data_IF_454954170813
#
_entry.id   IF_454954170813
#
_cell.length_a   1.000
_cell.length_b   1.000
_cell.length_c   1.000
_cell.angle_alpha   90.00
_cell.angle_beta   90.00
_cell.angle_gamma   90.00
#
_symmetry.space_group_name_H-M   'P 1'
#
loop_
_entity.id
_entity.type
_entity.pdbx_description
1 polymer ?
#
# COMPACT_ATOMS: atom_id res chain seq x y z
N UNK A 1 -18.87 19.23 -53.81
CA UNK A 1 -17.56 19.10 -54.00
C UNK A 1 -17.39 17.83 -52.91
N UNK A 2 -16.80 17.24 -53.49
CA UNK A 2 -16.15 15.87 -52.52
C UNK A 2 -15.00 15.87 -51.87
N UNK A 3 -14.98 15.92 -50.20
CA UNK A 3 -13.98 14.92 -49.73
C UNK A 3 -14.41 14.24 -48.65
N UNK A 4 -14.47 13.35 -47.96
CA UNK A 4 -14.29 13.17 -46.49
C UNK A 4 -12.83 12.95 -46.32
N UNK A 5 -12.39 13.38 -44.44
CA UNK A 5 -11.15 13.07 -44.28
C UNK A 5 -11.35 11.68 -43.19
N UNK A 6 -10.82 10.45 -44.00
CA UNK A 6 -10.88 8.76 -43.91
C UNK A 6 -9.98 9.00 -42.54
N UNK A 7 -10.05 8.31 -40.92
CA UNK A 7 -9.96 7.89 -39.97
C UNK A 7 -8.13 7.30 -40.89
N UNK A 8 -7.15 7.25 -39.60
CA UNK A 8 -6.50 5.66 -39.18
C UNK A 8 -6.86 5.64 -37.49
N UNK A 9 -7.20 3.89 -37.85
CA UNK A 9 -7.27 3.29 -36.34
C UNK A 9 -5.66 3.10 -36.05
N UNK A 10 -5.41 3.38 -34.41
CA UNK A 10 -4.68 2.90 -33.76
C UNK A 10 -5.34 2.21 -32.81
N UNK A 11 -5.06 0.79 -32.70
CA UNK A 11 -5.58 -0.06 -31.53
C UNK A 11 -4.42 -0.33 -30.79
N UNK A 12 -4.55 -0.33 -29.78
CA UNK A 12 -3.70 -1.37 -28.56
C UNK A 12 -4.07 0.09 -26.86
N UNK A 13 -4.45 0.03 -26.00
CA UNK A 13 -4.95 -1.78 -25.17
C UNK A 13 -6.54 -1.46 -24.71
N UNK A 14 -7.46 -2.02 -24.77
CA UNK A 14 -8.21 -2.04 -23.35
C UNK A 14 -7.34 -2.37 -22.06
N UNK A 15 -6.45 -1.74 -21.56
CA UNK A 15 -5.82 -1.87 -20.04
C UNK A 15 -7.17 -1.59 -19.42
N UNK A 16 -8.16 -2.70 -18.88
CA UNK A 16 -8.93 -3.07 -17.98
C UNK A 16 -8.52 -1.48 -16.56
N UNK A 17 -8.87 -0.87 -16.81
CA UNK A 17 -8.74 0.61 -15.86
C UNK A 17 -9.02 -0.31 -14.64
N UNK A 18 -7.98 -0.82 -13.46
CA UNK A 18 -8.03 -1.27 -12.60
C UNK A 18 -8.01 -0.31 -11.43
N UNK A 19 -9.71 -0.10 -11.45
CA UNK A 19 -10.02 1.06 -10.07
C UNK A 19 -9.49 0.87 -9.22
N UNK A 20 -8.40 1.92 -8.53
CA UNK A 20 -7.76 1.53 -7.50
C UNK A 20 -9.05 1.51 -6.36
N UNK A 21 -9.27 0.26 -5.78
CA UNK A 21 -10.40 0.09 -4.68
C UNK A 21 -9.91 1.12 -3.43
N UNK A 22 -8.42 1.80 -3.62
CA UNK A 22 -7.77 1.96 -2.01
C UNK A 22 -6.80 2.68 -2.69
N UNK A 23 -6.53 3.93 -2.31
CA UNK A 23 -5.10 4.77 -2.53
C UNK A 23 -4.71 6.03 -1.70
N UNK A 24 -3.32 6.30 -1.22
CA UNK A 24 -3.55 6.75 -0.10
C UNK A 24 -1.66 7.17 0.07
N UNK A 25 -1.30 8.43 0.28
CA UNK A 25 0.04 8.40 0.48
C UNK A 25 0.34 8.06 2.35
N UNK A 26 1.69 7.56 2.49
CA UNK A 26 2.11 6.68 3.46
C UNK A 26 2.61 8.63 4.37
N UNK A 27 2.35 8.31 5.61
CA UNK A 27 2.56 9.26 6.68
C UNK A 27 2.92 8.70 7.59
N UNK A 28 4.40 9.57 8.41
CA UNK A 28 4.98 9.60 8.84
C UNK A 28 4.53 8.63 10.00
N UNK A 29 5.87 7.44 10.73
CA UNK A 29 5.69 6.53 12.09
C UNK A 29 7.04 7.02 12.67
N UNK A 30 7.54 6.49 12.67
CA UNK A 30 9.01 6.70 13.69
C UNK A 30 9.71 7.12 12.36
N UNK A 31 10.25 6.46 11.47
CA UNK A 31 11.21 6.93 10.84
C UNK A 31 10.68 8.06 8.79
N UNK A 32 11.52 9.38 8.76
CA UNK A 32 10.64 9.41 7.72
C UNK A 32 10.12 8.55 6.54
N UNK A 33 9.22 9.25 5.88
CA UNK A 33 8.68 8.04 4.43
C UNK A 33 7.88 9.00 3.43
N UNK A 34 8.37 8.22 2.44
CA UNK A 34 7.94 9.34 0.96
C UNK A 34 7.21 7.90 -0.09
N UNK A 35 6.12 8.40 -0.59
CA UNK A 35 5.16 7.50 -1.65
C UNK A 35 3.66 7.13 -1.31
N UNK A 36 3.54 6.37 -1.60
CA UNK A 36 2.41 5.89 -1.06
C UNK A 36 1.65 4.39 -2.15
N UNK A 37 0.27 4.09 -2.16
CA UNK A 37 0.35 2.82 -1.82
C UNK A 37 -0.90 3.11 -2.55
N UNK A 38 -1.22 1.41 -3.59
CA UNK A 38 -2.54 1.73 -4.33
C UNK A 38 -2.97 0.45 -3.86
N UNK A 39 -4.33 0.06 -4.19
CA UNK A 39 -4.94 -1.80 -4.16
C UNK A 39 -5.50 -1.40 -5.43
N UNK A 40 -5.60 -2.56 -6.17
CA UNK A 40 -5.96 -2.71 -7.66
C UNK A 40 -6.60 -3.86 -7.11
N UNK A 41 -7.84 -4.82 -8.79
CA UNK A 41 -8.21 -5.78 -8.57
C UNK A 41 -7.33 -5.96 -9.79
N UNK A 42 -6.37 -7.00 -9.91
CA UNK A 42 -5.74 -7.84 -11.42
C UNK A 42 -6.14 -9.24 -11.09
N UNK A 43 -6.28 -9.59 -12.23
CA UNK A 43 -6.89 -11.51 -12.66
C UNK A 43 -8.09 -12.04 -11.35
N UNK A 44 -9.08 -10.74 -10.95
CA UNK A 44 -9.69 -11.54 -9.89
C UNK A 44 -9.03 -11.45 -8.21
N UNK A 45 -7.78 -10.87 -8.11
CA UNK A 45 -6.93 -10.96 -7.01
C UNK A 45 -6.82 -9.23 -6.40
N UNK A 46 -6.73 -9.19 -5.34
CA UNK A 46 -6.42 -7.86 -4.62
C UNK A 46 -5.19 -7.65 -4.67
N UNK A 47 -4.21 -6.42 -5.38
CA UNK A 47 -2.93 -6.52 -5.65
C UNK A 47 -2.31 -5.37 -5.07
N UNK A 48 -1.72 -5.01 -3.53
CA UNK A 48 -1.37 -3.46 -2.91
C UNK A 48 -0.04 -3.54 -3.74
N UNK A 49 -0.18 -2.03 -4.80
CA UNK A 49 0.85 -1.65 -5.51
C UNK A 49 1.69 -0.61 -4.61
N UNK A 50 2.91 -0.61 -4.03
CA UNK A 50 3.58 1.24 -3.35
C UNK A 50 4.66 1.79 -4.92
N UNK A 51 4.07 2.61 -4.53
CA UNK A 51 4.66 3.73 -5.94
C UNK A 51 6.24 4.03 -5.91
N UNK A 52 6.57 4.08 -7.40
CA UNK A 52 7.62 4.17 -7.20
C UNK A 52 8.61 4.71 -6.72
N UNK A 53 8.07 6.13 -5.83
CA UNK A 53 8.67 6.79 -5.09
C UNK A 53 8.58 6.73 -3.67
N UNK A 54 8.41 4.93 -3.74
CA UNK A 54 8.30 4.96 -2.10
C UNK A 54 9.29 4.67 -1.38
N UNK A 55 10.02 5.48 -0.36
CA UNK A 55 11.13 5.39 0.24
C UNK A 55 10.58 5.13 2.15
N UNK A 56 11.15 4.48 2.72
CA UNK A 56 11.61 4.12 4.48
C UNK A 56 12.92 3.97 4.68
N UNK A 57 13.34 3.47 6.23
CA UNK A 57 14.31 3.55 6.61
C UNK A 57 14.79 1.90 6.22
N UNK A 58 16.11 2.03 5.43
CA UNK A 58 16.80 1.21 5.48
C UNK A 58 17.56 0.24 6.78
N UNK A 59 17.75 0.92 7.85
CA UNK A 59 18.05 0.24 8.87
C UNK A 59 17.11 -0.51 9.44
N UNK A 60 16.29 -0.78 9.41
CA UNK A 60 15.29 -1.69 9.85
C UNK A 60 15.31 -3.07 9.34
N UNK A 61 15.61 -3.99 9.80
CA UNK A 61 15.87 -5.47 9.46
C UNK A 61 14.86 -6.66 8.87
N UNK A 62 13.68 -6.05 9.30
CA UNK A 62 12.56 -6.82 9.56
C UNK A 62 11.46 -6.18 9.19
N UNK A 63 11.18 -5.13 8.01
CA UNK A 63 10.46 -4.75 7.33
C UNK A 63 8.86 -5.85 7.26
N UNK A 64 7.91 -5.10 7.20
CA UNK A 64 6.29 -6.07 6.97
C UNK A 64 5.52 -4.78 6.54
N UNK A 65 5.04 -5.73 5.87
CA UNK A 65 3.41 -4.68 4.95
C UNK A 65 2.40 -5.17 6.19
N UNK A 66 1.86 -4.50 7.08
CA UNK A 66 1.01 -5.14 7.30
C UNK A 66 -0.45 -4.10 7.67
N UNK A 67 -1.37 -5.01 7.98
CA UNK A 67 -2.57 -3.82 7.55
C UNK A 67 -3.39 -3.87 9.30
N UNK A 68 -4.24 -2.80 9.54
CA UNK A 68 -5.35 -2.60 10.68
C UNK A 68 -5.84 -2.52 10.49
N UNK A 69 -6.80 -2.87 11.52
CA UNK A 69 -8.47 -2.40 11.30
C UNK A 69 -8.88 -0.97 11.79
N UNK A 70 -7.55 0.03 12.85
CA UNK A 70 -7.84 1.15 12.66
C UNK A 70 -7.69 2.10 11.75
N UNK A 71 -8.42 3.06 11.23
CA UNK A 71 -7.79 3.85 10.45
C UNK A 71 -6.56 5.07 10.63
N UNK A 72 -6.42 5.29 11.92
CA UNK A 72 -5.49 5.84 12.62
C UNK A 72 -4.64 5.31 13.84
N UNK A 73 -3.58 4.23 13.11
CA UNK A 73 -3.64 3.30 13.90
C UNK A 73 -2.35 3.53 15.64
N UNK A 74 -1.71 4.87 14.62
CA UNK A 74 -0.70 5.45 15.76
C UNK A 74 -1.54 5.92 16.64
N UNK A 75 -2.67 6.78 17.03
CA UNK A 75 -3.78 7.85 17.44
C UNK A 75 -3.54 7.21 19.22
N UNK A 76 -3.20 5.54 19.56
CA UNK A 76 -3.57 5.37 20.72
C UNK A 76 -1.64 4.88 20.85
N UNK A 77 -0.63 4.88 20.17
CA UNK A 77 0.49 4.49 20.42
C UNK A 77 1.25 5.74 20.56
N UNK A 78 2.31 5.68 21.38
CA UNK A 78 2.94 6.56 21.83
C UNK A 78 4.82 6.50 21.48
N UNK A 79 5.34 7.85 20.89
CA UNK A 79 6.75 7.30 20.58
C UNK A 79 7.90 7.13 21.91
N UNK A 80 9.04 6.50 21.57
CA UNK A 80 9.19 6.16 20.24
C UNK A 80 8.83 4.90 19.46
N UNK A 81 9.23 4.35 18.67
CA UNK A 81 8.77 3.29 17.71
C UNK A 81 7.28 3.00 17.39
N UNK A 82 6.33 3.64 18.20
CA UNK A 82 5.00 3.54 18.05
C UNK A 82 4.55 2.47 17.48
N UNK A 83 4.99 1.09 18.85
CA UNK A 83 4.50 -0.23 18.72
C UNK A 83 2.95 -0.88 18.35
N UNK A 84 2.72 -1.75 17.81
CA UNK A 84 1.21 -2.07 17.48
C UNK A 84 1.26 -3.29 18.83
N UNK A 85 -0.26 -3.31 19.45
CA UNK A 85 -0.54 -4.26 20.06
C UNK A 85 -0.48 -5.55 19.29
N UNK A 86 0.30 -6.79 20.05
CA UNK A 86 -0.22 -7.64 19.35
C UNK A 86 -1.81 -8.45 18.77
N UNK A 87 -1.93 -9.27 18.12
CA UNK A 87 -3.21 -9.20 17.47
C UNK A 87 -3.62 -8.34 16.94
N UNK A 88 -3.41 -6.76 16.76
CA UNK A 88 -4.44 -5.88 16.50
C UNK A 88 -4.19 -6.00 15.27
N UNK A 89 -3.51 -6.61 14.39
CA UNK A 89 -3.00 -6.44 13.00
C UNK A 89 -2.84 -7.53 12.06
N UNK A 90 -2.72 -7.57 10.55
CA UNK A 90 -2.70 -8.60 9.80
C UNK A 90 -1.27 -8.73 8.95
N UNK A 91 -0.69 -9.56 9.03
CA UNK A 91 0.92 -9.68 8.32
C UNK A 91 0.37 -10.15 7.04
N UNK A 92 0.81 -8.83 5.17
CA UNK A 92 0.26 -9.00 4.08
C UNK A 92 1.40 -10.11 3.96
N UNK A 93 2.92 -9.24 3.84
CA UNK A 93 4.29 -9.70 3.45
C UNK A 93 5.53 -9.01 3.98
N UNK A 94 6.45 -9.63 4.41
CA UNK A 94 7.98 -9.13 4.35
C UNK A 94 8.25 -7.79 3.47
N UNK A 95 8.55 -6.94 3.77
CA UNK A 95 8.56 -5.64 2.41
C UNK A 95 9.77 -6.17 1.88
N UNK A 96 10.04 -6.65 0.42
CA UNK A 96 11.29 -6.58 -0.57
C UNK A 96 12.20 -5.63 -0.27
N UNK A 97 11.93 -4.56 -0.25
CA UNK A 97 13.09 -3.48 -0.71
C UNK A 97 12.25 -2.04 0.44
N UNK A 98 13.17 -1.65 0.91
CA UNK A 98 12.67 -0.34 1.38
C UNK A 98 12.81 0.54 0.66
N UNK A 99 12.68 1.12 -0.88
CA UNK A 99 13.11 1.93 -2.31
C UNK A 99 12.43 1.39 -3.25
N UNK A 100 11.23 2.19 -3.96
CA UNK A 100 10.73 1.57 -4.91
C UNK A 100 9.57 1.01 -5.14
N UNK A 101 8.89 0.85 -6.16
CA UNK A 101 7.77 0.21 -6.25
C UNK A 101 7.96 -0.85 -6.42
N UNK A 102 6.57 -1.44 -5.63
CA UNK A 102 6.88 -3.24 -5.65
C UNK A 102 4.92 -3.38 -5.32
N UNK A 103 4.89 -4.81 -5.78
CA UNK A 103 3.61 -5.25 -5.80
C UNK A 103 3.43 -6.85 -4.92
N UNK A 104 2.29 -6.69 -4.60
CA UNK A 104 1.76 -7.95 -3.63
C UNK A 104 0.21 -8.42 -3.45
N UNK A 105 0.26 -9.55 -3.59
CA UNK A 105 -1.00 -10.11 -3.81
C UNK A 105 -1.76 -10.41 -2.69
N UNK A 106 -2.63 -9.43 -2.55
CA UNK A 106 -3.90 -9.83 -1.15
C UNK A 106 -4.29 -10.97 -0.86
N UNK A 107 -3.84 -11.98 -0.05
CA UNK A 107 -4.68 -12.80 -0.07
C UNK A 107 -6.20 -12.82 0.23
N UNK A 108 -7.38 -13.85 0.05
CA UNK A 108 -8.57 -13.26 -0.10
C UNK A 108 -8.77 -13.92 1.24
N UNK A 109 -8.11 -14.60 2.39
CA UNK A 109 -8.11 -14.25 3.93
C UNK A 109 -7.91 -12.97 4.43
N UNK A 110 -7.42 -12.08 3.75
CA UNK A 110 -7.46 -11.00 4.44
C UNK A 110 -8.51 -9.67 3.61
N UNK A 111 -9.81 -9.66 4.51
CA UNK A 111 -10.43 -8.91 4.19
C UNK A 111 -10.33 -7.74 4.63
N UNK A 112 -10.32 -6.10 2.98
CA UNK A 112 -9.56 -5.34 3.47
C UNK A 112 -10.98 -4.26 3.39
N UNK A 113 -12.63 -4.84 4.19
CA UNK A 113 -13.54 -4.63 4.30
C UNK A 113 -13.39 -4.18 5.74
N UNK A 114 -12.72 -4.76 6.56
CA UNK A 114 -12.43 -4.57 8.16
C UNK A 114 -10.96 -3.98 8.33
N UNK A 115 -10.13 -3.77 7.17
CA UNK A 115 -8.67 -2.93 7.45
C UNK A 115 -9.41 -1.14 7.46
N UNK A 116 -8.37 -0.37 8.35
CA UNK A 116 -8.71 0.92 8.25
C UNK A 116 -7.41 1.44 7.54
N UNK A 117 -6.32 0.90 7.50
CA UNK A 117 -5.25 1.12 7.40
C UNK A 117 -4.12 0.16 6.91
N UNK A 118 -2.98 0.58 5.85
CA UNK A 118 -1.87 0.08 5.88
C UNK A 118 -0.88 0.06 6.24
N UNK A 119 0.17 -0.36 6.89
CA UNK A 119 1.49 0.05 7.57
C UNK A 119 2.44 -0.68 7.45
N UNK A 120 4.00 -0.10 7.12
CA UNK A 120 5.45 -0.49 7.16
C UNK A 120 5.40 -0.59 8.56
N UNK A 121 6.16 -1.63 8.74
CA UNK A 121 6.21 -1.96 10.26
C UNK A 121 7.73 -3.29 10.55
N UNK A 122 8.27 -2.82 11.53
CA UNK A 122 9.64 -3.40 11.59
C UNK A 122 9.30 -4.51 12.92
N UNK A 123 8.49 -5.73 12.49
CA UNK A 123 8.48 -6.79 13.46
C UNK A 123 9.61 -6.86 14.39
N UNK A 124 10.68 -7.38 14.25
CA UNK A 124 11.85 -7.01 15.33
C UNK A 124 12.22 -6.31 16.32
N UNK A 125 11.57 -4.91 15.95
CA UNK A 125 11.69 -3.82 16.90
C UNK A 125 10.22 -3.85 17.60
N UNK A 126 9.08 -4.34 17.19
CA UNK A 126 7.89 -3.63 16.81
C UNK A 126 7.55 -1.77 16.90
N UNK A 127 8.29 -1.45 15.39
CA UNK A 127 8.17 -0.42 15.28
C UNK A 127 7.65 0.10 14.18
N UNK A 128 6.76 0.67 14.18
CA UNK A 128 6.07 1.10 12.70
C UNK A 128 6.98 2.38 12.29
N UNK A 129 6.88 2.32 10.98
CA UNK A 129 7.95 3.29 9.77
C UNK A 129 7.02 4.44 9.42
N UNK A 130 5.83 3.74 8.77
CA UNK A 130 5.29 4.55 8.18
C UNK A 130 3.49 3.59 8.12
N UNK A 131 2.25 4.69 7.81
CA UNK A 131 1.14 4.11 7.73
C UNK A 131 0.31 5.21 6.75
N UNK A 132 -0.55 4.52 6.42
CA UNK A 132 -1.48 5.34 5.59
C UNK A 132 -3.47 4.56 5.65
N UNK A 133 -4.02 5.72 5.69
CA UNK A 133 -5.42 4.86 5.80
C UNK A 133 -6.05 4.35 4.41
N UNK A 134 -6.92 3.45 4.45
CA UNK A 134 -7.38 2.94 3.70
C UNK A 134 -8.76 3.87 2.33
N UNK A 135 -9.21 3.95 3.20
CA UNK A 135 -10.22 5.01 3.22
C UNK A 135 -9.94 6.56 3.41
N UNK A 136 -10.03 7.75 2.61
CA UNK A 136 -9.77 8.63 2.96
C UNK A 136 -10.80 9.42 3.06
#
# INVERSE_FOLDING_TARGET
>A
MSKPMTKPMQKEAAGMTASAMAKGNFRMGEKPVSGGFSIHSEGGKQVLKLSKDFKTSDTAPDLKIVFSPSPTPLASSKAPAYPLKPGSYTILAPLKTSQGGQSYTIPASIDLSKQGSVLIWCQKFNATMAWAPLKS
#
